data_IF_897307323259
#
_entry.id   IF_897307323259
#
_cell.length_a   1.000
_cell.length_b   1.000
_cell.length_c   1.000
_cell.angle_alpha   90.00
_cell.angle_beta   90.00
_cell.angle_gamma   90.00
#
_symmetry.space_group_name_H-M   'P 1'
#
loop_
_entity.id
_entity.type
_entity.pdbx_description
1 polymer ?
#
# COMPACT_ATOMS: atom_id res chain seq x y z
N UNK A 1 -6.15 22.16 0.88
CA UNK A 1 -7.06 21.65 1.56
C UNK A 1 -8.16 21.03 1.39
N UNK A 2 -8.62 21.12 0.36
CA UNK A 2 -10.22 20.75 0.23
C UNK A 2 -10.89 20.32 1.17
N UNK A 3 -11.97 20.72 2.11
CA UNK A 3 -12.53 19.99 3.31
C UNK A 3 -13.25 18.90 2.01
N UNK A 4 -12.68 17.73 2.49
CA UNK A 4 -13.53 16.55 1.85
C UNK A 4 -14.69 16.51 2.12
N UNK A 5 -16.21 16.37 1.80
CA UNK A 5 -17.54 16.15 1.94
C UNK A 5 -17.68 14.92 2.48
N UNK A 6 -16.72 14.10 2.88
CA UNK A 6 -17.10 13.06 3.04
C UNK A 6 -18.71 12.75 3.52
N UNK A 7 -19.24 11.50 2.20
CA UNK A 7 -20.63 11.34 2.74
C UNK A 7 -20.93 10.18 3.71
N UNK A 8 -21.56 9.98 4.23
CA UNK A 8 -21.89 8.37 5.40
C UNK A 8 -22.99 8.35 5.29
N UNK A 9 -23.50 7.16 5.10
CA UNK A 9 -24.85 6.25 5.50
C UNK A 9 -24.77 6.02 6.97
N UNK A 10 -26.10 6.65 7.49
CA UNK A 10 -25.99 6.65 9.01
C UNK A 10 -27.36 6.00 9.45
N UNK A 11 -27.29 5.30 10.61
CA UNK A 11 -29.05 4.86 10.24
C UNK A 11 -29.85 5.62 11.35
N UNK A 12 -30.45 5.29 12.25
CA UNK A 12 -32.29 5.78 12.34
C UNK A 12 -31.73 6.77 13.88
N UNK A 13 -30.58 6.44 14.94
CA UNK A 13 -29.93 7.02 15.53
C UNK A 13 -29.02 7.82 15.11
N UNK A 14 -28.63 8.20 13.89
CA UNK A 14 -27.46 9.11 13.88
C UNK A 14 -25.75 8.62 13.96
N UNK A 15 -26.16 7.21 14.23
CA UNK A 15 -24.60 6.50 14.13
C UNK A 15 -24.37 6.33 12.52
N UNK A 16 -23.07 6.37 12.25
CA UNK A 16 -22.41 6.21 10.79
C UNK A 16 -22.15 5.02 10.86
N UNK A 17 -22.53 4.14 10.08
CA UNK A 17 -22.46 2.40 9.80
C UNK A 17 -21.56 2.91 8.64
N UNK A 18 -21.61 3.58 7.46
CA UNK A 18 -20.29 3.25 6.74
C UNK A 18 -20.30 4.93 5.78
N UNK A 19 -19.51 4.66 4.51
CA UNK A 19 -18.94 6.02 4.07
C UNK A 19 -18.92 5.64 2.70
N UNK A 20 -19.25 6.52 2.26
CA UNK A 20 -18.94 6.57 0.53
C UNK A 20 -17.66 7.38 0.02
N UNK A 21 -16.72 6.91 -0.41
CA UNK A 21 -15.51 7.15 -0.49
C UNK A 21 -15.62 7.25 -2.50
N UNK A 22 -15.18 8.43 -3.00
CA UNK A 22 -14.79 8.26 -4.49
C UNK A 22 -14.09 7.26 -5.00
N UNK A 23 -14.25 6.56 -6.17
CA UNK A 23 -13.27 5.46 -7.05
C UNK A 23 -11.90 5.41 -6.52
N UNK A 24 -11.18 6.78 -6.80
CA UNK A 24 -9.52 6.73 -6.64
C UNK A 24 -9.27 6.76 -5.25
N UNK A 25 -10.11 7.24 -4.22
CA UNK A 25 -10.06 7.05 -3.02
C UNK A 25 -10.10 6.29 -2.18
N UNK A 26 -10.95 4.85 -2.27
CA UNK A 26 -10.88 3.35 -2.40
C UNK A 26 -9.89 2.87 -3.41
N UNK A 27 -9.32 3.15 -4.60
CA UNK A 27 -8.21 2.36 -4.76
C UNK A 27 -6.55 2.81 -4.27
N UNK A 28 -6.80 3.87 -4.11
CA UNK A 28 -5.05 4.63 -3.13
C UNK A 28 -5.49 3.56 -1.94
N UNK A 29 -6.55 3.50 -0.40
CA UNK A 29 -6.48 2.88 0.27
C UNK A 29 -6.30 1.74 0.00
N UNK A 30 -6.85 0.77 -0.70
CA UNK A 30 -6.75 -0.51 -1.31
C UNK A 30 -4.83 -0.43 -1.55
N UNK A 31 -4.52 0.24 -2.41
CA UNK A 31 -3.29 0.15 -2.59
C UNK A 31 -2.53 0.10 -0.85
N UNK A 32 -2.30 1.03 -0.32
CA UNK A 32 -1.92 1.67 0.87
C UNK A 32 -2.04 0.09 1.67
N UNK A 33 -3.03 -0.41 2.23
CA UNK A 33 -3.44 -1.98 2.71
C UNK A 33 -2.03 -2.74 2.04
N UNK A 34 -2.07 -2.97 0.78
CA UNK A 34 -1.38 -3.93 0.32
C UNK A 34 0.24 -3.52 0.57
N UNK A 35 0.46 -2.48 0.43
CA UNK A 35 1.77 -2.07 0.71
C UNK A 35 2.15 -2.22 2.20
N UNK A 36 1.29 -2.26 3.11
CA UNK A 36 1.40 -2.59 4.45
C UNK A 36 1.36 -4.05 4.38
N UNK A 37 0.59 -4.67 4.11
CA UNK A 37 0.99 -6.01 4.09
C UNK A 37 1.71 -6.98 3.49
N UNK A 38 2.76 -6.40 2.55
CA UNK A 38 3.73 -6.61 2.21
C UNK A 38 4.66 -6.41 3.16
N UNK A 39 4.75 -5.21 3.89
CA UNK A 39 5.70 -4.68 4.65
C UNK A 39 5.75 -6.24 5.85
N UNK A 40 4.43 -6.47 6.47
CA UNK A 40 4.26 -6.86 7.31
C UNK A 40 4.44 -8.49 7.51
N UNK A 41 4.40 -9.06 6.07
CA UNK A 41 4.82 -10.45 5.44
C UNK A 41 6.65 -10.63 5.12
N UNK A 42 7.10 -9.69 4.87
CA UNK A 42 8.51 -9.31 4.57
C UNK A 42 9.28 -9.29 5.90
N UNK A 43 8.84 -8.59 7.37
CA UNK A 43 9.28 -8.97 8.39
C UNK A 43 9.93 -9.30 9.01
N UNK A 44 9.79 -10.43 8.93
CA UNK A 44 11.53 -11.62 9.23
C UNK A 44 12.03 -12.44 8.36
N UNK A 45 11.71 -11.61 7.05
CA UNK A 45 12.85 -12.03 6.01
C UNK A 45 13.93 -11.99 6.34
N UNK A 46 15.01 -12.61 5.84
CA UNK A 46 16.80 -12.38 6.20
C UNK A 46 17.18 -11.17 4.94
N UNK A 47 17.71 -10.08 5.54
CA UNK A 47 18.28 -9.09 5.28
C UNK A 47 19.75 -9.59 4.65
N UNK A 48 20.03 -9.15 3.10
CA UNK A 48 20.99 -8.81 2.20
C UNK A 48 21.82 -7.80 2.13
N UNK A 49 23.31 -8.01 2.49
CA UNK A 49 24.06 -6.24 2.55
C UNK A 49 23.84 -5.65 1.06
N UNK A 50 23.94 -4.23 0.94
CA UNK A 50 23.33 -3.32 -0.27
C UNK A 50 24.33 -3.91 -1.47
N UNK A 51 25.44 -3.86 -0.99
CA UNK A 51 26.97 -4.10 -2.10
C UNK A 51 26.49 -5.32 -2.57
N UNK A 52 26.24 -6.42 -2.27
CA UNK A 52 26.06 -7.99 -2.56
C UNK A 52 24.83 -8.21 -3.43
N UNK A 53 23.53 -7.29 -3.25
CA UNK A 53 22.73 -6.89 -3.94
C UNK A 53 22.86 -6.51 -5.69
N UNK A 54 23.82 -5.12 -5.40
CA UNK A 54 24.15 -4.36 -6.01
C UNK A 54 24.87 -5.07 -6.98
N UNK A 55 26.00 -5.77 -6.51
CA UNK A 55 26.57 -6.49 -7.54
C UNK A 55 25.74 -7.66 -8.42
N UNK A 56 25.10 -8.69 -7.29
CA UNK A 56 24.18 -9.32 -8.40
C UNK A 56 23.32 -8.77 -9.23
N UNK A 57 22.72 -7.87 -9.03
CA UNK A 57 21.75 -7.16 -9.65
C UNK A 57 22.75 -6.40 -10.87
N UNK A 58 23.94 -5.55 -11.14
CA UNK A 58 24.43 -5.77 -11.94
C UNK A 58 25.26 -7.05 -12.61
N UNK A 59 25.73 -7.92 -12.33
CA UNK A 59 25.56 -9.32 -13.09
C UNK A 59 24.77 -9.65 -13.73
N UNK A 60 23.32 -9.75 -12.96
CA UNK A 60 22.17 -10.16 -13.81
C UNK A 60 22.22 -9.17 -15.07
N UNK A 61 22.04 -7.80 -15.11
CA UNK A 61 21.75 -7.03 -16.16
C UNK A 61 22.82 -7.44 -16.89
N UNK A 62 23.96 -7.67 -16.84
CA UNK A 62 25.06 -7.49 -17.75
C UNK A 62 25.15 -8.83 -18.70
N UNK A 63 24.54 -10.47 -17.68
CA UNK A 63 24.67 -11.46 -18.25
C UNK A 63 23.24 -11.31 -19.55
N UNK A 64 22.40 -10.90 -19.71
CA UNK A 64 21.55 -10.68 -20.64
C UNK A 64 21.44 -10.34 -22.09
N UNK A 65 22.32 -10.56 -22.22
CA UNK A 65 23.07 -10.88 -23.68
C UNK A 65 23.16 -11.93 -24.54
#
# INVERSE_FOLDING_TARGET
>A
MAQDKRRYLVDEDGRKESVALSVEDYEELMEDIKDLALIAERKDEPTEPLDELEKRLEAKWRGTE
#
